data_IF_885369301346
#
_entry.id   IF_885369301346
#
_cell.length_a   1.000
_cell.length_b   1.000
_cell.length_c   1.000
_cell.angle_alpha   90.00
_cell.angle_beta   90.00
_cell.angle_gamma   90.00
#
_symmetry.space_group_name_H-M   'P 1'
#
loop_
_entity.id
_entity.type
_entity.pdbx_description
1 polymer ?
#
# COMPACT_ATOMS: atom_id res chain seq x y z
N UNK A 1 13.30 -21.64 -3.38
CA UNK A 1 12.89 -20.13 -4.09
C UNK A 1 13.24 -20.29 -5.45
N UNK A 2 12.73 -19.79 -6.66
CA UNK A 2 13.38 -19.76 -8.15
C UNK A 2 13.45 -18.04 -8.21
N UNK A 3 14.53 -18.13 -9.32
CA UNK A 3 14.85 -16.84 -10.00
C UNK A 3 14.53 -16.76 -10.98
N UNK A 4 13.64 -15.45 -11.63
CA UNK A 4 13.05 -15.16 -12.95
C UNK A 4 14.56 -13.97 -13.87
N UNK A 5 14.61 -14.54 -14.50
CA UNK A 5 15.79 -13.39 -15.33
C UNK A 5 14.85 -12.15 -15.83
N UNK A 6 15.45 -10.89 -16.06
CA UNK A 6 15.22 -9.76 -16.44
C UNK A 6 14.17 -10.08 -17.85
N UNK A 7 15.29 -11.08 -19.07
CA UNK A 7 15.06 -11.56 -19.95
C UNK A 7 13.54 -12.16 -20.02
N UNK A 8 12.95 -13.02 -19.21
CA UNK A 8 11.74 -13.39 -19.60
C UNK A 8 10.80 -13.10 -19.84
N UNK A 9 10.31 -13.44 -20.97
CA UNK A 9 9.43 -13.02 -22.29
C UNK A 9 7.84 -13.14 -22.06
N UNK A 10 7.54 -14.07 -20.93
CA UNK A 10 6.24 -14.01 -20.11
C UNK A 10 5.95 -12.86 -19.60
N UNK A 11 4.39 -12.89 -19.77
CA UNK A 11 3.52 -11.49 -18.79
C UNK A 11 3.29 -11.52 -17.56
N UNK A 12 3.06 -10.86 -17.02
CA UNK A 12 2.94 -10.82 -15.36
C UNK A 12 1.47 -10.01 -15.04
N UNK A 13 0.86 -10.07 -14.24
CA UNK A 13 -0.02 -8.93 -13.65
C UNK A 13 0.13 -8.82 -12.63
N UNK A 14 0.14 -7.15 -12.06
CA UNK A 14 0.60 -7.10 -10.45
C UNK A 14 -0.88 -7.65 -9.67
N UNK A 15 -0.39 -7.98 -8.61
CA UNK A 15 -1.24 -8.50 -7.20
C UNK A 15 -1.27 -7.38 -6.10
N UNK A 16 -2.33 -7.33 -5.39
CA UNK A 16 -2.22 -6.62 -4.68
C UNK A 16 -1.49 -6.92 -3.72
N UNK A 17 -0.63 -5.68 -2.67
CA UNK A 17 0.19 -6.54 -1.46
C UNK A 17 -0.92 -5.78 -0.28
N UNK A 18 -0.60 -6.84 0.84
CA UNK A 18 -1.30 -6.73 2.07
C UNK A 18 -0.60 -6.10 2.99
N UNK A 19 -1.13 -5.43 4.05
CA UNK A 19 0.35 -4.39 4.86
C UNK A 19 -0.83 -4.53 6.04
N UNK A 20 -0.50 -5.12 7.28
CA UNK A 20 -0.83 -5.72 8.59
C UNK A 20 -1.17 -4.01 9.12
N UNK A 21 -0.11 -2.97 9.05
CA UNK A 21 -0.22 -1.64 10.08
C UNK A 21 0.21 -0.50 9.14
N UNK A 22 -0.05 0.61 9.55
CA UNK A 22 0.03 1.99 9.15
C UNK A 22 1.88 2.06 8.67
N UNK A 23 2.60 1.44 9.94
CA UNK A 23 3.53 1.25 9.36
C UNK A 23 4.44 0.79 7.96
N UNK A 24 3.73 0.06 7.65
CA UNK A 24 3.85 -0.85 6.68
C UNK A 24 3.36 -0.28 5.39
N UNK A 25 2.66 0.26 5.63
CA UNK A 25 2.61 1.72 4.35
C UNK A 25 3.35 2.47 4.27
N UNK A 26 3.98 3.29 5.41
CA UNK A 26 5.01 3.99 5.36
C UNK A 26 6.02 3.91 4.66
N UNK A 27 6.32 2.09 5.02
CA UNK A 27 7.35 1.87 4.04
C UNK A 27 7.18 1.69 2.61
N UNK A 28 6.19 1.21 1.96
CA UNK A 28 5.75 0.84 0.76
C UNK A 28 5.35 2.07 0.03
N UNK A 29 5.24 3.43 0.25
CA UNK A 29 4.78 4.39 -0.40
C UNK A 29 6.01 4.78 -1.22
N UNK A 30 5.76 5.32 -1.77
CA UNK A 30 6.68 5.97 -3.54
C UNK A 30 6.65 6.86 -3.65
N UNK A 31 7.36 8.03 -4.12
CA UNK A 31 7.11 9.44 -4.76
C UNK A 31 7.22 9.20 -5.97
N UNK A 32 7.38 8.02 -6.46
CA UNK A 32 7.07 7.53 -8.05
C UNK A 32 5.43 7.33 -8.43
N UNK A 33 4.83 6.41 -7.50
CA UNK A 33 3.67 6.19 -7.79
C UNK A 33 2.95 6.06 -6.53
N UNK A 34 1.70 7.09 -6.30
CA UNK A 34 0.67 6.81 -5.23
C UNK A 34 0.18 5.87 -4.86
N UNK A 35 0.29 5.56 -3.27
CA UNK A 35 0.33 3.59 -2.51
C UNK A 35 -1.72 3.91 -2.42
N UNK A 36 -2.30 3.35 -3.30
CA UNK A 36 -3.80 3.15 -3.30
C UNK A 36 -4.22 2.16 -2.18
N UNK A 37 -4.67 2.33 -1.09
CA UNK A 37 -4.84 1.26 -0.38
C UNK A 37 -6.27 0.81 0.13
N UNK A 38 -6.97 -0.13 0.54
CA UNK A 38 -8.80 0.12 0.90
C UNK A 38 -8.58 -1.42 2.60
N UNK A 39 -9.03 -0.26 4.13
CA UNK A 39 -8.56 -0.74 4.96
C UNK A 39 -9.75 -2.18 4.83
N UNK A 40 -9.39 -3.14 5.85
CA UNK A 40 -9.79 -4.43 5.62
C UNK A 40 -10.37 -4.98 6.99
N UNK A 41 -9.44 -4.08 8.55
CA UNK A 41 -10.02 -4.45 9.68
C UNK A 41 -10.55 -2.86 10.12
N UNK A 42 -10.87 -2.64 11.51
CA UNK A 42 -11.78 -1.48 11.75
C UNK A 42 -10.82 -0.89 12.88
N UNK A 43 -10.25 0.47 12.85
CA UNK A 43 -9.48 1.01 13.97
C UNK A 43 -10.30 2.25 14.39
N UNK A 44 -10.41 1.87 15.61
CA UNK A 44 -11.26 3.07 16.87
C UNK A 44 -9.34 4.05 17.05
N UNK A 45 -9.97 5.22 16.73
CA UNK A 45 -8.62 6.20 17.90
C UNK A 45 -9.05 6.89 19.05
N UNK A 46 -8.68 6.77 19.90
CA UNK A 46 -8.49 7.07 21.25
C UNK A 46 -8.15 8.55 21.48
N UNK A 47 -7.58 9.44 19.99
CA UNK A 47 -7.47 10.35 20.05
C UNK A 47 -7.82 11.24 19.18
N UNK A 48 -8.82 12.72 19.81
CA UNK A 48 -9.96 13.15 18.41
C UNK A 48 -9.02 13.41 17.10
N UNK A 49 -7.74 14.47 17.32
CA UNK A 49 -6.74 14.78 16.21
C UNK A 49 -6.31 13.38 15.14
N UNK A 50 -6.72 12.08 16.00
CA UNK A 50 -6.19 10.99 14.94
C UNK A 50 -7.49 10.03 14.12
N UNK A 51 -7.25 9.65 12.91
CA UNK A 51 -8.90 9.54 12.47
C UNK A 51 -8.61 7.82 12.70
N UNK A 52 -10.56 7.40 12.84
CA UNK A 52 -11.21 6.05 13.39
C UNK A 52 -10.46 5.49 11.62
N UNK A 53 -10.65 4.49 11.24
CA UNK A 53 -10.80 3.84 10.46
C UNK A 53 -12.10 2.75 9.99
N UNK A 54 -12.54 2.42 9.31
CA UNK A 54 -13.70 1.56 9.06
C UNK A 54 -13.24 0.69 8.19
N UNK A 55 -13.61 -0.45 7.75
CA UNK A 55 -13.67 -1.62 6.82
C UNK A 55 -14.45 -1.29 5.78
N UNK A 56 -13.43 -1.54 4.44
CA UNK A 56 -14.00 -0.40 3.19
C UNK A 56 -13.58 1.11 2.53
N UNK A 57 -12.82 1.85 4.23
CA UNK A 57 -12.37 2.98 3.87
C UNK A 57 -11.23 3.03 2.91
N UNK A 58 -11.21 3.53 1.52
CA UNK A 58 -9.87 3.90 0.70
C UNK A 58 -9.24 4.81 0.90
N UNK A 59 -7.85 5.12 1.46
CA UNK A 59 -6.92 6.01 1.17
C UNK A 59 -5.90 5.99 0.36
N UNK A 60 -5.04 6.99 0.17
CA UNK A 60 -4.31 7.76 -0.50
C UNK A 60 -3.16 7.98 0.66
N UNK A 61 -1.84 7.33 -0.03
CA UNK A 61 -1.01 7.26 1.14
C UNK A 61 0.02 8.57 0.92
N UNK A 62 0.39 9.07 1.42
CA UNK A 62 1.14 10.18 1.67
C UNK A 62 2.79 10.59 1.99
N UNK A 63 2.88 10.95 3.27
CA UNK A 63 4.22 10.94 4.23
C UNK A 63 3.97 10.70 6.05
N UNK A 64 5.01 10.22 6.44
CA UNK A 64 4.72 10.42 8.05
C UNK A 64 5.62 11.90 8.51
N UNK A 65 4.30 11.89 9.12
CA UNK A 65 4.68 13.12 9.96
C UNK A 65 4.51 13.39 11.73
N UNK A 66 4.82 14.00 12.50
CA UNK A 66 4.46 13.49 13.79
C UNK A 66 3.45 14.74 13.87
N UNK A 67 2.47 14.38 15.28
CA UNK A 67 1.10 15.17 15.59
C UNK A 67 1.54 15.30 17.06
N UNK A 68 1.10 16.52 17.57
CA UNK A 68 0.78 16.33 19.16
C UNK A 68 -0.53 16.20 19.36
N UNK A 69 -1.33 14.92 21.04
CA UNK A 69 -2.22 14.34 20.62
C UNK A 69 -2.14 14.43 22.18
N UNK A 70 -3.02 14.96 23.14
CA UNK A 70 -3.39 15.01 24.35
C UNK A 70 -3.43 13.52 24.76
N UNK A 71 -3.00 13.03 25.56
CA UNK A 71 -3.01 11.31 26.32
C UNK A 71 -3.65 11.75 27.87
N UNK A 72 -4.97 12.10 28.59
CA UNK A 72 -4.88 12.24 30.10
C UNK A 72 -4.36 13.26 30.85
N UNK A 73 -4.42 14.72 29.92
CA UNK A 73 -3.84 16.04 30.01
C UNK A 73 -2.70 16.36 29.72
N UNK A 74 -1.78 15.16 29.15
CA UNK A 74 -0.15 15.41 28.98
C UNK A 74 -0.49 15.45 26.99
N UNK A 75 0.42 15.97 27.06
CA UNK A 75 0.67 16.36 25.28
C UNK A 75 1.65 15.15 25.54
N UNK A 76 1.46 14.61 23.98
CA UNK A 76 2.38 13.57 23.53
C UNK A 76 2.60 13.75 22.22
N UNK A 77 4.05 13.61 21.51
CA UNK A 77 3.99 13.28 20.37
C UNK A 77 4.15 12.04 19.80
N UNK A 78 3.52 12.04 18.51
CA UNK A 78 3.31 10.57 18.00
C UNK A 78 3.66 10.75 16.24
N UNK A 79 4.41 9.58 15.81
CA UNK A 79 4.19 9.57 14.68
C UNK A 79 2.95 8.93 13.32
N UNK A 80 2.51 9.85 12.93
CA UNK A 80 1.38 9.50 12.05
C UNK A 80 1.92 9.22 10.53
N UNK A 81 1.02 8.40 10.29
CA UNK A 81 0.46 8.39 8.39
C UNK A 81 -0.28 9.81 7.69
N UNK A 82 0.04 10.47 6.91
CA UNK A 82 -0.55 11.42 6.49
C UNK A 82 -1.16 11.25 5.07
N UNK A 83 -2.45 11.12 5.00
CA UNK A 83 -3.39 10.28 3.95
C UNK A 83 -4.32 11.35 3.79
N UNK A 84 -5.04 10.73 1.84
CA UNK A 84 -6.36 11.44 1.68
C UNK A 84 -7.27 10.32 1.93
N UNK A 85 -8.21 10.37 3.02
CA UNK A 85 -9.36 9.11 2.99
C UNK A 85 -10.51 9.39 1.22
N UNK A 86 -10.01 9.07 0.24
CA UNK A 86 -11.15 9.12 -0.70
C UNK A 86 -12.35 8.63 -0.32
N UNK A 87 -13.62 9.66 -0.30
CA UNK A 87 -15.08 9.73 -0.53
C UNK A 87 -15.71 9.68 -1.71
N UNK A 88 -16.75 9.16 -1.86
CA UNK A 88 -18.22 9.03 -3.20
C UNK A 88 -17.70 10.56 -4.27
N UNK A 89 -17.01 11.81 -3.83
CA UNK A 89 -16.86 12.90 -4.19
C UNK A 89 -16.10 13.73 -3.72
N UNK A 90 -15.71 13.53 -2.83
CA UNK A 90 -14.60 14.02 -1.97
C UNK A 90 -13.55 13.46 -1.21
N UNK A 91 -12.32 14.37 -1.38
CA UNK A 91 -11.13 13.50 -0.07
C UNK A 91 -11.63 14.37 0.78
N UNK A 92 -10.89 13.63 2.27
CA UNK A 92 -10.90 14.41 3.09
C UNK A 92 -9.60 13.70 3.88
N UNK A 93 -8.79 14.75 4.72
CA UNK A 93 -7.67 14.91 5.21
C UNK A 93 -7.53 13.64 6.49
N UNK A 94 -6.82 12.44 6.25
CA UNK A 94 -6.78 11.65 7.26
C UNK A 94 -5.05 11.39 7.83
N UNK A 95 -4.86 11.75 9.57
CA UNK A 95 -3.60 11.03 10.09
C UNK A 95 -4.17 9.69 10.90
N UNK A 96 -3.23 8.49 10.46
CA UNK A 96 -3.19 7.45 10.67
C UNK A 96 -2.54 7.07 11.81
N UNK A 97 -2.62 6.49 13.12
CA UNK A 97 -1.18 6.53 13.90
C UNK A 97 -0.29 5.48 13.18
N UNK A 98 0.98 5.15 13.48
CA UNK A 98 1.98 3.87 12.45
C UNK A 98 1.79 2.82 13.49
N UNK A 99 1.12 2.99 14.40
CA UNK A 99 0.86 1.49 15.39
C UNK A 99 -0.43 1.10 14.98
N UNK A 100 -0.59 1.39 14.08
CA UNK A 100 -2.83 0.85 13.88
C UNK A 100 -2.61 -0.07 13.14
N UNK A 101 -3.07 -1.25 13.52
CA UNK A 101 -3.45 -2.51 12.84
C UNK A 101 -4.81 -2.07 12.48
N UNK A 102 -4.72 -1.95 11.02
CA UNK A 102 -5.62 -1.58 9.89
C UNK A 102 -6.10 -2.20 8.94
N UNK A 103 -5.24 -3.43 9.10
CA UNK A 103 -4.47 -4.40 7.28
C UNK A 103 -5.43 -3.74 6.49
N UNK A 104 -4.26 -3.61 5.52
CA UNK A 104 -4.60 -2.58 4.36
C UNK A 104 -4.20 -3.13 3.20
N UNK A 105 -4.96 -3.74 2.01
CA UNK A 105 -4.96 -4.26 0.36
C UNK A 105 -5.21 -3.06 -0.45
N UNK A 106 -3.83 -3.35 -0.92
CA UNK A 106 -3.20 -2.25 -2.16
C UNK A 106 -4.27 -2.01 -3.46
N UNK A 107 -4.61 -1.07 -4.15
CA UNK A 107 -6.04 -1.14 -4.96
C UNK A 107 -4.87 -1.63 -6.39
N UNK A 108 -5.06 -2.38 -7.03
CA UNK A 108 -4.34 -2.37 -8.39
C UNK A 108 -5.56 -1.70 -9.48
N UNK A 109 -5.66 -0.51 -9.70
CA UNK A 109 -6.39 0.10 -11.31
C UNK A 109 -6.59 -0.47 -12.51
N UNK A 110 -5.65 -1.31 -12.85
CA UNK A 110 -5.16 -1.55 -14.41
C UNK A 110 -5.20 -3.08 -13.70
N UNK A 111 -5.21 -3.51 -15.44
CA UNK A 111 -5.56 -4.96 -15.61
C UNK A 111 -4.49 -5.23 -17.03
N UNK A 112 -3.17 -4.49 -17.03
CA UNK A 112 -2.06 -5.00 -17.67
C UNK A 112 -1.80 -5.76 -17.35
N UNK A 113 -1.04 -6.13 -18.56
CA UNK A 113 0.32 -7.59 -18.79
C UNK A 113 1.42 -6.68 -18.99
N UNK A 114 2.31 -7.03 -18.03
CA UNK A 114 3.93 -6.44 -17.92
C UNK A 114 4.61 -7.92 -18.58
N UNK A 115 5.23 -7.24 -18.31
CA UNK A 115 7.12 -8.13 -18.49
C UNK A 115 7.86 -7.33 -17.39
N UNK A 116 8.82 -8.63 -16.82
CA UNK A 116 9.49 -8.41 -15.39
C UNK A 116 10.43 -7.08 -15.57
N UNK A 117 10.55 -6.74 -16.66
CA UNK A 117 11.80 -5.92 -16.64
C UNK A 117 11.05 -4.26 -16.74
N UNK A 118 9.74 -3.98 -17.10
CA UNK A 118 8.74 -3.08 -17.38
C UNK A 118 8.47 -3.19 -15.59
N UNK A 119 8.02 -4.32 -14.87
CA UNK A 119 7.56 -4.07 -13.33
C UNK A 119 8.80 -3.11 -12.63
N UNK A 120 9.74 -3.90 -13.08
CA UNK A 120 11.28 -3.50 -12.16
C UNK A 120 11.45 -1.76 -12.32
N UNK A 121 11.29 -1.44 -13.78
CA UNK A 121 11.50 -0.09 -13.86
C UNK A 121 10.64 1.16 -13.44
N UNK A 122 9.42 0.78 -13.32
CA UNK A 122 8.19 1.21 -12.89
C UNK A 122 7.27 1.47 -11.79
N UNK A 123 7.70 0.50 -11.01
CA UNK A 123 6.92 0.45 -9.77
C UNK A 123 8.24 -0.05 -8.37
N UNK A 124 7.85 0.19 -7.55
CA UNK A 124 8.56 0.19 -6.17
C UNK A 124 9.04 -1.23 -5.50
N UNK A 125 9.79 -1.88 -5.41
CA UNK A 125 10.02 -3.05 -4.88
C UNK A 125 10.04 -3.06 -3.52
N UNK A 126 9.46 -4.00 -2.85
CA UNK A 126 9.13 -5.25 -3.55
C UNK A 126 7.52 -4.74 -3.79
N UNK A 127 6.76 -5.54 -4.85
CA UNK A 127 5.70 -5.75 -5.44
C UNK A 127 5.44 -7.44 -5.71
N UNK A 128 3.96 -7.65 -5.71
CA UNK A 128 3.41 -8.91 -6.07
C UNK A 128 2.79 -9.37 -7.24
N UNK A 129 3.25 -10.28 -8.09
CA UNK A 129 3.22 -10.82 -9.51
C UNK A 129 2.35 -12.00 -9.61
N UNK A 130 1.55 -12.12 -10.10
CA UNK A 130 1.44 -13.63 -11.31
C UNK A 130 1.54 -13.60 -12.42
N UNK A 131 1.95 -15.18 -12.78
CA UNK A 131 2.07 -15.16 -14.44
C UNK A 131 1.04 -15.49 -14.56
N UNK A 132 0.76 -14.77 -16.10
CA UNK A 132 -0.46 -14.74 -16.95
C UNK A 132 -0.27 -15.43 -18.24
N UNK A 133 0.49 -15.30 -18.54
CA UNK A 133 1.11 -15.76 -20.15
C UNK A 133 2.93 -16.39 -19.50
N UNK A 134 3.08 -17.45 -19.76
CA UNK A 134 4.64 -18.14 -19.57
C UNK A 134 5.19 -17.65 -20.67
N UNK A 135 6.13 -18.40 -20.72
CA UNK A 135 7.26 -17.94 -21.74
C UNK A 135 7.36 -19.08 -22.65
N UNK A 136 7.29 -18.87 -24.24
CA UNK A 136 6.98 -19.91 -25.00
C UNK A 136 8.56 -20.41 -25.37
N UNK A 137 9.34 -19.14 -25.36
CA UNK A 137 10.65 -19.50 -25.38
C UNK A 137 11.39 -19.84 -24.71
N UNK A 138 11.11 -20.58 -23.62
CA UNK A 138 12.08 -21.04 -22.36
C UNK A 138 11.38 -22.49 -22.62
N UNK A 139 12.67 -23.67 -22.76
CA UNK A 139 11.77 -24.75 -23.02
C UNK A 139 11.85 -25.37 -21.30
N UNK A 140 10.86 -26.64 -21.58
CA UNK A 140 10.45 -27.14 -20.21
C UNK A 140 11.08 -27.64 -19.30
N UNK A 141 10.97 -26.99 -17.93
CA UNK A 141 12.17 -27.91 -17.32
C UNK A 141 11.96 -29.18 -17.40
N UNK A 142 13.53 -30.28 -17.60
CA UNK A 142 12.96 -31.80 -18.06
C UNK A 142 12.60 -31.81 -16.03
#
# INVERSE_FOLDING_TARGET
HFLIPTSYKGKFKRQPRKFPTAYDLEIAKSEKEPLHVVATKSFHSPFEELSSVSVGDEFLVHHSQTTEVFCEGIKKVMDVLSCEKILRNSHEAALLPLYMDGGFVEVIHDKKLYQISELCAQFRLPFNVKVSVRDLFIEKDI
#
